data_IF_409288179845
#
_entry.id   IF_409288179845
#
_cell.length_a   1.000
_cell.length_b   1.000
_cell.length_c   1.000
_cell.angle_alpha   90.00
_cell.angle_beta   90.00
_cell.angle_gamma   90.00
#
_symmetry.space_group_name_H-M   'P 1'
#
loop_
_entity.id
_entity.type
_entity.pdbx_description
1 polymer ?
#
# COMPACT_ATOMS: atom_id res chain seq x y z
N UNK A 1 13.50 9.20 -18.07
CA UNK A 1 12.30 9.95 -19.07
C UNK A 1 11.29 9.34 -19.29
N UNK A 2 11.36 7.85 -19.63
CA UNK A 2 9.66 7.65 -20.54
C UNK A 2 8.46 6.84 -19.31
N UNK A 3 9.01 7.32 -18.11
CA UNK A 3 8.35 6.48 -16.88
C UNK A 3 8.03 8.14 -16.15
N UNK A 4 7.78 9.18 -16.52
CA UNK A 4 7.84 10.31 -15.77
C UNK A 4 6.21 10.87 -16.32
N UNK A 5 5.86 11.52 -15.21
CA UNK A 5 4.32 11.56 -15.14
C UNK A 5 2.69 10.19 -15.57
N UNK A 6 3.82 8.86 -15.53
CA UNK A 6 2.54 7.65 -15.38
C UNK A 6 1.69 7.85 -14.24
N UNK A 7 0.45 7.39 -14.66
CA UNK A 7 -0.33 7.01 -13.75
C UNK A 7 -0.47 5.79 -12.89
N UNK A 8 -0.23 5.72 -12.31
CA UNK A 8 -0.41 4.07 -10.81
C UNK A 8 -1.43 2.88 -11.93
N UNK A 9 -2.51 3.48 -12.54
CA UNK A 9 -3.32 2.80 -13.28
C UNK A 9 -3.28 2.17 -14.61
N UNK A 10 -2.76 2.83 -15.22
CA UNK A 10 -1.63 2.37 -16.77
C UNK A 10 -0.40 1.65 -16.13
N UNK A 11 0.38 1.99 -14.74
CA UNK A 11 1.14 0.50 -14.35
C UNK A 11 0.66 -0.67 -13.99
N UNK A 12 -0.27 -0.36 -13.60
CA UNK A 12 -1.16 -1.84 -13.31
C UNK A 12 -1.58 -2.79 -14.64
N UNK A 13 -2.15 -1.84 -15.33
CA UNK A 13 -2.57 -2.04 -17.06
C UNK A 13 -1.96 -2.61 -17.55
N UNK A 14 -0.15 -1.97 -17.71
CA UNK A 14 0.76 -2.19 -18.46
C UNK A 14 1.63 -3.62 -18.49
N UNK A 15 1.48 -3.73 -16.63
CA UNK A 15 1.96 -5.06 -16.40
C UNK A 15 1.33 -5.93 -16.95
N UNK A 16 0.28 -5.59 -16.51
CA UNK A 16 -1.20 -7.13 -16.90
C UNK A 16 -1.07 -7.34 -18.31
N UNK A 17 -0.52 -6.19 -19.35
CA UNK A 17 -0.92 -6.66 -20.40
C UNK A 17 0.71 -7.22 -21.06
N UNK A 18 1.80 -7.93 -19.88
CA UNK A 18 3.23 -8.32 -20.22
C UNK A 18 3.69 -7.23 -20.84
N UNK A 19 3.74 -5.86 -20.91
CA UNK A 19 4.27 -4.97 -21.32
C UNK A 19 5.56 -4.89 -20.80
N UNK A 20 5.59 -4.63 -19.26
CA UNK A 20 6.88 -4.36 -18.01
C UNK A 20 6.63 -6.01 -17.23
N UNK A 21 8.24 -6.01 -16.91
CA UNK A 21 8.10 -7.44 -16.39
C UNK A 21 7.87 -7.35 -14.61
N UNK A 22 8.37 -6.19 -14.27
CA UNK A 22 7.76 -5.58 -12.62
C UNK A 22 7.12 -4.58 -12.45
N UNK A 23 5.70 -4.77 -11.27
CA UNK A 23 5.24 -3.97 -10.88
C UNK A 23 5.50 -3.32 -9.73
N UNK A 24 5.82 -2.44 -9.37
CA UNK A 24 5.94 -1.98 -7.69
C UNK A 24 4.65 -1.25 -7.30
N UNK A 25 3.65 -1.89 -6.25
CA UNK A 25 2.74 -1.42 -5.99
C UNK A 25 2.27 -2.34 -4.44
N UNK A 26 0.98 -1.49 -4.06
CA UNK A 26 0.40 -2.59 -2.35
C UNK A 26 -0.19 -3.58 -3.33
N UNK A 27 -0.37 -4.49 -2.61
CA UNK A 27 -1.31 -5.81 -2.38
C UNK A 27 -3.04 -5.68 -2.46
N UNK A 28 -3.42 -4.15 -2.71
CA UNK A 28 -5.10 -3.97 -3.21
C UNK A 28 -4.99 -4.22 -4.90
N UNK A 29 -4.00 -4.68 -5.72
CA UNK A 29 -4.16 -5.05 -7.04
C UNK A 29 -4.25 -6.22 -6.83
N UNK A 30 -3.84 -7.30 -5.81
CA UNK A 30 -3.32 -8.93 -6.37
C UNK A 30 -4.89 -9.60 -6.69
N UNK A 31 -6.11 -8.76 -6.50
CA UNK A 31 -7.52 -9.56 -6.84
C UNK A 31 -7.73 -8.89 -8.56
N UNK A 32 -7.08 -8.17 -8.74
CA UNK A 32 -7.61 -7.45 -10.26
C UNK A 32 -6.62 -8.25 -11.00
N UNK A 33 -5.17 -8.42 -10.64
CA UNK A 33 -3.88 -9.16 -11.43
C UNK A 33 -4.45 -10.82 -11.32
N UNK A 34 -4.69 -11.32 -10.52
CA UNK A 34 -5.08 -12.75 -10.38
C UNK A 34 -6.06 -13.35 -11.31
N UNK A 35 -7.54 -12.23 -11.24
CA UNK A 35 -8.55 -12.08 -12.09
C UNK A 35 -7.87 -11.76 -13.37
N UNK A 36 -7.12 -10.42 -13.92
CA UNK A 36 -6.90 -10.40 -15.48
C UNK A 36 -5.96 -10.92 -16.04
N UNK A 37 -4.96 -11.85 -14.90
CA UNK A 37 -3.66 -12.54 -16.09
C UNK A 37 -4.10 -13.35 -16.36
N UNK A 38 -3.99 -13.67 -17.52
CA UNK A 38 -4.12 -15.37 -17.97
C UNK A 38 -3.31 -15.75 -18.84
N UNK A 39 -2.25 -14.96 -19.79
CA UNK A 39 -1.11 -15.19 -20.66
C UNK A 39 0.07 -15.82 -20.13
N UNK A 40 0.13 -15.38 -18.86
CA UNK A 40 1.58 -15.77 -18.07
C UNK A 40 1.65 -15.87 -16.50
N UNK A 41 2.57 -16.21 -16.19
CA UNK A 41 3.10 -16.34 -14.84
C UNK A 41 3.72 -15.37 -14.24
N UNK A 42 3.21 -15.05 -12.67
CA UNK A 42 3.26 -13.96 -12.24
C UNK A 42 3.03 -14.82 -10.45
N UNK A 43 3.76 -13.55 -9.51
CA UNK A 43 3.83 -13.84 -8.56
C UNK A 43 4.42 -12.49 -7.67
N UNK A 44 4.44 -12.62 -6.29
CA UNK A 44 5.30 -11.20 -5.65
C UNK A 44 6.49 -11.68 -4.68
N UNK A 45 7.36 -10.67 -4.25
CA UNK A 45 8.64 -10.79 -3.24
C UNK A 45 8.80 -10.04 -2.33
N UNK A 46 9.07 -10.29 -1.05
CA UNK A 46 9.08 -9.24 -0.45
C UNK A 46 10.55 -7.92 -0.88
N UNK A 47 10.16 -6.60 -0.26
CA UNK A 47 10.19 -5.73 -1.24
C UNK A 47 11.90 -5.53 0.40
N UNK A 48 12.87 -5.23 -0.14
CA UNK A 48 14.42 -5.12 0.76
C UNK A 48 14.01 -3.76 1.77
N UNK A 49 14.47 -4.30 3.11
CA UNK A 49 14.55 -3.26 3.78
C UNK A 49 12.79 -3.22 4.11
N UNK A 50 12.41 -1.94 4.71
CA UNK A 50 10.77 -1.86 5.11
C UNK A 50 9.99 -1.58 4.32
N UNK A 51 9.05 -2.46 4.41
CA UNK A 51 7.49 -1.99 3.10
C UNK A 51 6.69 -1.21 3.83
N UNK A 52 6.81 -0.40 2.75
CA UNK A 52 5.85 0.72 3.34
C UNK A 52 3.79 0.27 3.50
N UNK A 53 3.38 1.27 3.88
CA UNK A 53 2.05 0.69 3.74
C UNK A 53 1.45 0.12 4.41
N UNK A 54 1.69 -0.16 5.99
CA UNK A 54 1.11 -1.23 7.13
C UNK A 54 -0.08 -0.87 7.67
N UNK A 55 -0.28 0.61 7.39
CA UNK A 55 -1.73 0.78 8.08
C UNK A 55 -3.34 0.65 7.44
N UNK A 56 -2.96 0.26 6.16
CA UNK A 56 -4.41 0.15 5.34
C UNK A 56 -5.27 0.78 5.23
N UNK A 57 -6.65 0.97 5.24
CA UNK A 57 -7.66 1.33 5.21
C UNK A 57 -8.31 1.18 6.23
N UNK A 58 -8.70 2.20 7.81
CA UNK A 58 -9.41 2.20 9.09
C UNK A 58 -10.22 2.63 9.21
N UNK A 59 -10.91 1.91 9.73
CA UNK A 59 -12.36 2.54 10.58
C UNK A 59 -12.17 3.54 11.61
N UNK A 60 -13.00 4.43 11.47
CA UNK A 60 -12.70 5.65 12.46
C UNK A 60 -13.97 6.21 13.29
N UNK A 61 -14.22 6.12 14.24
CA UNK A 61 -15.41 6.64 15.11
C UNK A 61 -15.10 7.94 15.23
N UNK A 62 -15.79 8.65 14.30
CA UNK A 62 -15.81 10.32 15.06
C UNK A 62 -16.27 10.51 16.87
N UNK A 63 -15.47 10.97 17.86
CA UNK A 63 -15.49 11.56 18.95
C UNK A 63 -17.15 12.16 19.21
N UNK A 64 -17.69 12.97 18.38
CA UNK A 64 -19.23 13.41 18.53
C UNK A 64 -20.33 12.84 17.45
N UNK A 65 -19.83 11.12 17.36
CA UNK A 65 -20.32 10.44 16.64
C UNK A 65 -22.15 10.30 17.95
N UNK A 66 -23.20 10.58 16.86
CA UNK A 66 -24.02 9.85 17.91
C UNK A 66 -24.85 8.46 17.88
N UNK A 67 -23.91 7.94 16.84
CA UNK A 67 -24.55 6.47 16.78
C UNK A 67 -23.74 5.78 16.95
N UNK A 68 -22.44 5.73 18.13
CA UNK A 68 -21.78 4.93 18.47
C UNK A 68 -21.68 3.44 18.33
N UNK A 69 -22.32 2.97 19.22
CA UNK A 69 -22.79 1.72 19.15
C UNK A 69 -22.69 0.96 18.14
N UNK A 70 -23.76 1.59 17.08
CA UNK A 70 -23.54 1.11 15.81
C UNK A 70 -23.01 1.39 14.34
N UNK A 71 -21.69 2.21 14.71
CA UNK A 71 -20.51 2.43 14.71
C UNK A 71 -19.64 0.87 14.57
N UNK A 72 -20.08 0.74 16.09
CA UNK A 72 -18.96 -0.51 16.66
C UNK A 72 -19.80 -1.97 16.09
N UNK A 73 -20.48 -1.66 16.16
CA UNK A 73 -21.59 -2.97 15.91
C UNK A 73 -20.52 -3.56 13.69
N UNK A 74 -21.26 -2.45 13.36
CA UNK A 74 -20.51 -2.24 11.60
C UNK A 74 -19.23 -2.80 11.46
N UNK A 75 -18.11 -2.50 12.78
CA UNK A 75 -16.60 -2.50 13.11
C UNK A 75 -16.65 -3.81 13.32
N UNK A 76 -17.50 -4.50 14.19
CA UNK A 76 -17.96 -6.06 14.34
C UNK A 76 -17.62 -6.80 13.36
N UNK A 77 -18.86 -6.27 12.62
CA UNK A 77 -19.45 -7.25 11.43
C UNK A 77 -18.05 -7.13 10.39
N UNK A 78 -17.46 -5.94 9.95
CA UNK A 78 -16.28 -6.27 9.43
C UNK A 78 -14.97 -7.37 9.83
N UNK A 79 -15.00 -7.39 10.95
CA UNK A 79 -14.14 -7.87 12.02
C UNK A 79 -14.63 -9.61 11.90
N UNK A 80 -15.75 -9.83 11.70
CA UNK A 80 -15.85 -11.51 11.61
C UNK A 80 -15.00 -12.07 10.41
N UNK A 81 -15.27 -13.38 10.96
CA UNK A 81 -14.19 -14.39 10.35
C UNK A 81 -14.91 -14.74 8.78
N UNK A 82 -16.20 -14.71 8.54
CA UNK A 82 -16.78 -14.64 7.07
C UNK A 82 -16.62 -13.48 6.87
N UNK A 83 -16.43 -12.19 6.99
CA UNK A 83 -16.35 -11.39 6.33
C UNK A 83 -14.63 -10.78 5.47
N UNK A 84 -13.64 -12.05 6.83
CA UNK A 84 -12.33 -11.35 6.56
C UNK A 84 -11.85 -12.58 5.61
N UNK A 85 -12.34 -13.37 5.59
CA UNK A 85 -12.35 -14.65 4.57
C UNK A 85 -12.48 -14.15 3.20
N UNK A 86 -14.25 -13.67 3.01
CA UNK A 86 -14.64 -13.07 2.07
C UNK A 86 -13.53 -11.88 1.41
N UNK A 87 -12.58 -10.94 2.39
CA UNK A 87 -11.71 -9.65 2.15
C UNK A 87 -10.49 -10.60 1.44
N UNK A 88 -10.19 -11.72 1.82
CA UNK A 88 -9.17 -12.36 1.46
C UNK A 88 -9.30 -13.25 -0.03
N UNK A 89 -10.41 -13.52 -0.15
CA UNK A 89 -10.61 -14.55 -1.20
C UNK A 89 -10.79 -13.25 -2.27
N UNK A 90 -11.34 -12.18 -1.87
CA UNK A 90 -11.53 -11.08 -3.11
C UNK A 90 -10.02 -10.49 -3.18
N UNK A 91 -8.97 -10.72 -2.84
CA UNK A 91 -7.21 -10.37 -2.80
C UNK A 91 -6.98 -9.19 -1.51
N UNK A 92 -7.68 -9.20 -1.04
CA UNK A 92 -7.43 -8.00 0.36
C UNK A 92 -6.17 -8.90 1.18
N UNK A 93 -5.33 -8.45 2.41
CA UNK A 93 -5.07 -8.74 3.25
C UNK A 93 -5.65 -8.77 4.48
N UNK A 94 -6.07 -9.60 5.12
CA UNK A 94 -7.28 -9.86 5.89
C UNK A 94 -6.58 -10.03 7.59
N UNK A 95 -7.15 -8.81 8.13
CA UNK A 95 -6.38 -8.88 9.85
C UNK A 95 -7.17 -9.64 10.61
N UNK A 96 -7.67 -10.52 10.79
CA UNK A 96 -8.27 -11.79 11.08
C UNK A 96 -7.54 -12.88 11.22
N UNK A 97 -7.20 -13.78 11.28
CA UNK A 97 -6.41 -14.85 10.70
C UNK A 97 -7.66 -16.17 11.15
N UNK A 98 -8.48 -16.57 10.00
CA UNK A 98 -9.69 -17.29 10.69
C UNK A 98 -8.97 -18.70 10.17
N UNK A 99 -8.07 -19.00 10.08
CA UNK A 99 -7.39 -20.56 9.91
C UNK A 99 -7.61 -21.39 8.86
N UNK A 100 -8.54 -20.85 8.03
CA UNK A 100 -9.50 -21.13 6.63
C UNK A 100 -8.18 -21.05 5.88
N UNK A 101 -8.01 -22.25 5.28
CA UNK A 101 -7.29 -22.05 3.67
C UNK A 101 -7.80 -21.34 2.60
N UNK A 102 -7.51 -20.01 2.08
CA UNK A 102 -7.92 -19.64 0.67
C UNK A 102 -8.57 -20.68 -0.16
N UNK A 103 -9.88 -20.54 -0.35
CA UNK A 103 -10.43 -21.22 -1.70
C UNK A 103 -10.32 -20.15 -3.09
N UNK A 104 -9.03 -19.35 -2.74
CA UNK A 104 -9.03 -18.61 -4.04
C UNK A 104 -7.54 -18.96 -4.24
N UNK A 105 -7.23 -18.20 -5.82
CA UNK A 105 -6.44 -18.65 -6.60
C UNK A 105 -4.73 -18.68 -5.63
N UNK A 106 -3.48 -19.51 -6.10
CA UNK A 106 -2.57 -20.15 -5.57
C UNK A 106 -1.73 -18.59 -5.04
N UNK A 107 -1.83 -18.03 -5.91
CA UNK A 107 -1.21 -16.35 -5.34
C UNK A 107 -1.88 -15.41 -4.36
N UNK A 108 -2.92 -15.78 -4.08
CA UNK A 108 -3.54 -14.97 -3.22
C UNK A 108 -2.80 -15.41 -1.77
N UNK A 109 -2.58 -16.72 -1.58
CA UNK A 109 -1.79 -17.30 -0.46
C UNK A 109 -0.54 -16.50 -0.31
N UNK A 110 0.22 -16.54 -1.60
CA UNK A 110 1.47 -16.10 -1.27
C UNK A 110 1.42 -14.29 -0.58
N UNK A 111 0.05 -13.42 -0.72
CA UNK A 111 0.18 -12.46 -0.35
C UNK A 111 0.43 -12.13 1.46
N UNK A 112 -1.12 -13.38 1.48
CA UNK A 112 -0.73 -13.51 3.05
C UNK A 112 0.51 -13.85 3.67
N UNK A 113 1.09 -15.11 3.28
CA UNK A 113 2.33 -15.54 4.26
C UNK A 113 3.22 -14.17 3.71
N UNK A 114 3.09 -13.48 2.60
CA UNK A 114 3.97 -12.69 2.40
C UNK A 114 3.79 -11.37 3.90
N UNK A 115 2.72 -10.79 3.94
CA UNK A 115 2.20 -10.30 4.77
C UNK A 115 2.70 -10.45 6.32
N UNK A 116 2.36 -11.97 6.63
CA UNK A 116 2.70 -12.41 7.76
C UNK A 116 4.41 -12.35 8.33
N UNK A 117 4.98 -12.68 7.16
CA UNK A 117 6.63 -12.73 7.35
C UNK A 117 7.36 -11.10 7.59
N UNK A 118 6.45 -10.11 7.21
CA UNK A 118 6.91 -8.67 7.22
C UNK A 118 6.72 -8.36 8.62
N UNK A 119 5.27 -8.83 8.99
CA UNK A 119 4.84 -8.38 10.60
C UNK A 119 6.03 -9.16 11.25
N UNK A 120 5.96 -11.01 11.42
CA UNK A 120 7.35 -11.14 11.85
C UNK A 120 8.45 -10.82 11.97
N UNK A 121 9.12 -10.16 11.23
CA UNK A 121 9.94 -9.55 11.16
C UNK A 121 10.87 -8.26 11.08
N UNK A 122 9.32 -7.77 11.88
CA UNK A 122 9.32 -6.14 11.82
C UNK A 122 9.72 -5.14 11.37
N UNK A 123 9.10 -5.57 9.96
CA UNK A 123 9.47 -5.04 8.55
C UNK A 123 8.19 -4.47 7.93
N UNK A 124 7.24 -3.99 8.78
CA UNK A 124 6.06 -3.16 8.36
C UNK A 124 6.46 -1.76 8.49
N UNK A 125 5.91 -0.70 7.93
CA UNK A 125 6.47 0.87 7.80
C UNK A 125 4.88 1.40 7.68
N UNK A 126 5.18 2.93 8.32
CA UNK A 126 3.85 3.29 7.33
C UNK A 126 4.51 4.28 6.37
N UNK A 127 3.64 4.79 5.50
CA UNK A 127 4.02 5.32 4.44
C UNK A 127 5.04 6.53 4.97
N UNK A 128 5.51 6.84 3.80
CA UNK A 128 6.82 8.01 4.18
C UNK A 128 6.64 9.46 3.73
N UNK A 129 5.21 9.27 3.45
CA UNK A 129 4.46 10.81 3.13
C UNK A 129 3.47 11.26 3.95
N UNK A 130 3.37 10.30 5.01
CA UNK A 130 2.70 10.71 6.61
C UNK A 130 3.53 11.90 7.78
N UNK A 131 4.75 12.09 7.22
CA UNK A 131 5.11 12.61 8.67
C UNK A 131 5.68 13.97 8.59
N UNK A 132 4.84 15.24 7.30
CA UNK A 132 4.43 16.21 7.49
C UNK A 132 3.47 16.38 6.33
N UNK A 133 2.61 17.41 6.50
CA UNK A 133 1.17 18.10 5.39
C UNK A 133 1.59 18.24 4.12
N UNK A 134 1.31 18.04 3.36
CA UNK A 134 1.33 17.85 2.02
C UNK A 134 2.38 17.20 1.63
N UNK A 135 3.00 16.36 2.10
CA UNK A 135 4.68 15.43 2.02
C UNK A 135 4.55 14.51 0.73
N UNK A 136 3.42 14.34 0.60
CA UNK A 136 3.31 13.12 -0.26
C UNK A 136 3.47 13.98 -2.19
N UNK A 137 3.22 15.45 -1.77
CA UNK A 137 3.67 15.87 -3.49
C UNK A 137 4.93 16.80 -3.40
N UNK A 138 5.26 16.80 -2.47
CA UNK A 138 6.51 17.33 -1.97
C UNK A 138 7.48 15.94 -2.96
N UNK A 139 7.20 14.59 -2.15
CA UNK A 139 7.71 13.49 -2.99
C UNK A 139 7.59 13.56 -4.08
N UNK A 140 6.33 13.36 -4.94
CA UNK A 140 6.15 13.14 -5.97
C UNK A 140 7.14 14.09 -6.96
N UNK A 141 6.60 15.15 -6.73
CA UNK A 141 7.45 16.28 -7.34
C UNK A 141 8.80 16.08 -7.68
N UNK A 142 9.83 15.42 -6.60
CA UNK A 142 11.09 15.78 -6.17
C UNK A 142 11.79 14.04 -6.82
N UNK A 143 11.16 12.89 -6.89
CA UNK A 143 10.89 12.13 -7.48
C UNK A 143 11.20 12.09 -9.60
N UNK A 144 9.58 13.07 -9.34
CA UNK A 144 9.53 13.57 -11.14
C UNK A 144 11.13 14.25 -11.65
N UNK A 145 11.39 15.24 -10.88
CA UNK A 145 12.44 15.95 -11.24
C UNK A 145 14.11 14.87 -11.06
N UNK A 146 14.44 13.71 -10.41
CA UNK A 146 15.08 13.10 -10.72
C UNK A 146 15.15 12.36 -11.87
N UNK A 147 13.65 11.43 -12.56
CA UNK A 147 13.16 10.74 -13.48
C UNK A 147 13.41 11.58 -14.59
N UNK A 148 13.15 12.82 -14.88
CA UNK A 148 13.20 13.33 -16.06
C UNK A 148 14.61 14.52 -15.57
N UNK A 149 15.90 14.02 -15.13
CA UNK A 149 17.16 14.52 -14.40
C UNK A 149 17.66 16.40 -14.40
N UNK A 150 16.52 16.61 -14.32
CA UNK A 150 16.17 18.22 -13.86
C UNK A 150 16.62 18.79 -12.69
N UNK A 151 16.92 17.56 -11.55
CA UNK A 151 17.58 17.81 -10.20
C UNK A 151 18.19 17.11 -9.99
N UNK A 152 19.34 16.64 -9.68
CA UNK A 152 20.65 16.08 -8.70
C UNK A 152 20.21 15.29 -7.57
N UNK A 153 20.79 14.05 -7.39
CA UNK A 153 20.26 13.25 -5.99
C UNK A 153 20.02 14.04 -4.85
N UNK A 154 21.61 14.85 -4.99
CA UNK A 154 21.70 15.66 -3.68
C UNK A 154 20.16 17.41 -3.53
N UNK A 155 19.77 17.36 -4.83
CA UNK A 155 18.74 18.56 -4.18
C UNK A 155 17.75 18.00 -4.24
N UNK A 156 17.46 16.43 -4.84
CA UNK A 156 16.67 15.83 -4.45
C UNK A 156 16.41 15.83 -2.92
N UNK A 157 17.43 14.99 -2.17
CA UNK A 157 17.24 14.76 -0.91
C UNK A 157 16.99 16.11 -0.04
N UNK A 158 17.47 17.45 -0.35
CA UNK A 158 17.29 18.75 0.08
C UNK A 158 15.40 18.95 -0.15
N UNK A 159 15.27 18.89 -0.84
CA UNK A 159 13.96 19.25 -1.89
C UNK A 159 12.91 18.41 -0.34
N UNK A 160 13.32 16.94 -0.02
CA UNK A 160 12.53 16.10 0.61
C UNK A 160 12.99 16.30 1.82
N UNK A 161 13.96 16.85 2.38
CA UNK A 161 14.09 17.28 3.77
C UNK A 161 13.31 18.32 4.67
N UNK A 162 13.55 19.31 3.43
CA UNK A 162 13.14 20.88 4.07
C UNK A 162 11.57 20.76 4.69
N UNK A 163 10.72 20.50 4.01
CA UNK A 163 9.34 20.59 4.69
C UNK A 163 9.32 19.49 6.00
N UNK A 164 9.68 18.53 6.07
CA UNK A 164 10.32 17.89 7.16
C UNK A 164 10.48 18.26 8.44
N UNK A 165 11.45 18.83 8.17
CA UNK A 165 12.87 19.49 9.37
C UNK A 165 11.54 20.65 9.72
N UNK A 166 10.90 21.54 8.92
CA UNK A 166 9.79 22.78 9.01
C UNK A 166 8.85 21.76 9.84
N UNK A 167 8.11 21.15 9.05
CA UNK A 167 7.44 20.17 10.29
C UNK A 167 7.55 19.93 11.64
N UNK A 168 8.76 19.05 11.97
CA UNK A 168 9.31 18.85 12.70
C UNK A 168 9.33 20.36 13.90
N UNK A 169 10.23 21.61 13.51
CA UNK A 169 10.34 22.61 14.34
C UNK A 169 9.07 22.92 15.00
N UNK A 170 7.70 22.63 14.24
CA UNK A 170 6.46 23.33 14.39
C UNK A 170 5.65 22.35 15.14
N UNK A 171 5.12 20.50 15.44
CA UNK A 171 4.98 19.95 16.08
C UNK A 171 4.70 19.91 17.45
N UNK A 172 3.22 20.08 17.82
CA UNK A 172 3.21 20.21 19.31
C UNK A 172 3.88 21.39 19.84
N UNK A 173 3.64 22.57 19.24
CA UNK A 173 3.74 23.93 19.88
C UNK A 173 2.71 24.48 19.27
#
# INVERSE_FOLDING_TARGET
KDSAGVKAEDMGVSFMQGKHPIMISGSWWYGRLASGIKDFQWGSFLWPGLTAGSAGNMWVVPAGSKNKELAYDFIQITMSPQIQDKLRDAGGVPLVDTGSASSAAPQLKEVAENFKTLAAQDRLAFYPDWPAPGYYDVQVSAVQKLITGTATPHQVMDEIAKPYQENLANVGK
#
